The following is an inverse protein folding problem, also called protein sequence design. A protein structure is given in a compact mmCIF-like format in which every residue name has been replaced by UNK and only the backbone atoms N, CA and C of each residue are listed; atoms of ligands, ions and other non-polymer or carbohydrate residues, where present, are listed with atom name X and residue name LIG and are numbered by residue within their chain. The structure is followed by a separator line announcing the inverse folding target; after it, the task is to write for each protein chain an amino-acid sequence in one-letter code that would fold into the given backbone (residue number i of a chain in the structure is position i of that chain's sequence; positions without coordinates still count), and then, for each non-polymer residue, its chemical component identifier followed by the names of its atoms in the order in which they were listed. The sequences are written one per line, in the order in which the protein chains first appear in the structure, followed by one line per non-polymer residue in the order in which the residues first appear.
data_IF_916609511472
#
_entry.id   IF_916609511472
#
_cell.length_a   1.000
_cell.length_b   1.000
_cell.length_c   1.000
_cell.angle_alpha   90.00
_cell.angle_beta   90.00
_cell.angle_gamma   90.00
#
_symmetry.space_group_name_H-M   'P 1'
#
loop_
_entity.id
_entity.type
_entity.pdbx_description
1 polymer ?
#
# COMPACT_ATOMS: atom_id res chain seq x y z
N UNK A 1 6.32 12.89 0.59
CA UNK A 1 6.27 11.48 0.49
C UNK A 1 6.45 12.41 -1.29
N UNK A 2 7.82 12.46 -1.90
CA UNK A 2 7.23 12.37 -3.28
C UNK A 2 6.64 10.96 -3.87
N UNK A 3 6.71 11.00 -5.03
CA UNK A 3 5.70 9.59 -6.46
C UNK A 3 6.73 8.35 -6.07
N UNK A 4 8.26 9.08 -6.33
CA UNK A 4 9.50 8.09 -6.08
C UNK A 4 9.29 7.37 -4.98
N UNK A 5 9.33 8.01 -3.46
CA UNK A 5 9.14 7.08 -2.09
C UNK A 5 7.76 6.22 -2.43
N UNK A 6 6.72 6.77 -2.94
CA UNK A 6 5.07 5.99 -2.63
C UNK A 6 5.73 5.00 -4.11
N UNK A 7 6.21 4.73 -4.96
CA UNK A 7 6.66 3.63 -5.56
C UNK A 7 7.37 2.61 -4.92
N UNK A 8 8.48 3.12 -4.11
CA UNK A 8 9.40 2.51 -3.53
C UNK A 8 8.51 1.75 -2.01
N UNK A 9 8.03 2.04 -1.11
CA UNK A 9 6.74 2.14 -0.18
C UNK A 9 5.45 1.35 -0.99
N UNK A 10 5.16 1.52 -2.29
CA UNK A 10 4.17 -0.03 -2.97
C UNK A 10 5.20 -1.48 -3.09
N UNK A 11 6.07 -1.00 -3.88
CA UNK A 11 6.88 -2.51 -4.02
C UNK A 11 7.27 -2.98 -2.48
N UNK A 12 7.67 -2.58 -1.77
CA UNK A 12 7.56 -3.41 -0.13
C UNK A 12 6.12 -3.58 -0.05
N UNK A 13 5.24 -3.11 0.14
CA UNK A 13 3.94 -3.11 0.26
C UNK A 13 3.13 -4.80 -0.51
N UNK A 14 3.46 -4.43 -2.09
CA UNK A 14 3.04 -5.67 -2.30
C UNK A 14 3.99 -7.13 -2.08
N UNK A 15 4.93 -7.41 -1.23
CA UNK A 15 5.40 -8.93 -1.24
C UNK A 15 5.03 -8.96 0.55
N UNK A 16 4.08 -8.18 0.94
CA UNK A 16 3.80 -8.24 2.51
C UNK A 16 2.81 -9.38 2.86
N UNK A 17 2.96 -10.62 3.90
CA UNK A 17 2.39 -10.68 4.08
C UNK A 17 0.75 -10.46 4.79
N UNK A 18 0.26 -11.24 4.47
CA UNK A 18 -1.44 -11.31 4.61
C UNK A 18 -2.06 -12.35 5.62
N UNK A 19 -3.41 -12.28 6.60
CA UNK A 19 -4.05 -13.70 6.70
C UNK A 19 -5.17 -13.96 5.54
N UNK A 20 -5.65 -14.79 6.06
CA UNK A 20 -6.80 -15.49 5.31
C UNK A 20 -8.20 -14.12 5.47
N UNK A 21 -7.90 -13.22 6.30
CA UNK A 21 -8.71 -12.05 6.61
C UNK A 21 -8.16 -10.79 5.48
N UNK A 22 -7.64 -10.58 4.75
CA UNK A 22 -6.49 -9.85 4.07
C UNK A 22 -5.67 -8.37 4.78
N UNK A 23 -5.68 -8.99 6.08
CA UNK A 23 -5.16 -7.70 7.23
C UNK A 23 -4.08 -8.21 7.28
N UNK A 24 -2.84 -7.15 6.93
CA UNK A 24 -1.24 -7.53 7.43
C UNK A 24 -1.34 -8.03 8.61
N UNK A 25 0.48 -9.41 8.49
CA UNK A 25 0.53 -9.78 9.64
C UNK A 25 1.86 -9.18 10.69
N UNK A 26 2.11 -8.29 10.47
CA UNK A 26 3.15 -7.84 10.43
C UNK A 26 2.93 -6.30 10.63
N UNK A 27 3.48 -5.32 11.79
CA UNK A 27 3.62 -3.90 11.52
C UNK A 27 4.38 -3.46 10.31
N UNK A 28 3.92 -2.27 9.51
CA UNK A 28 4.38 -1.82 8.24
C UNK A 28 4.28 -0.32 7.93
N UNK A 29 5.29 0.20 7.93
CA UNK A 29 5.18 1.91 7.68
C UNK A 29 4.58 2.33 8.81
N UNK A 30 3.43 2.83 9.19
CA UNK A 30 2.40 3.50 10.01
C UNK A 30 1.08 2.84 10.22
N UNK A 31 0.89 1.52 9.40
CA UNK A 31 0.28 0.38 9.65
C UNK A 31 0.72 -0.80 10.85
N UNK A 32 -0.73 -1.01 11.53
CA UNK A 32 -0.21 -1.67 12.38
C UNK A 32 -0.69 -3.16 12.29
N UNK A 33 -0.10 -4.18 12.47
CA UNK A 33 -0.52 -6.03 12.62
C UNK A 33 -2.69 -5.52 12.49
N UNK A 34 -2.57 -6.51 11.86
CA UNK A 34 -4.36 -6.62 11.90
C UNK A 34 -5.14 -5.19 10.89
N UNK A 35 -3.83 -4.03 10.16
CA UNK A 35 -5.06 -3.53 9.37
C UNK A 35 -5.03 -4.23 8.29
N UNK A 36 -6.51 -4.40 6.98
CA UNK A 36 -6.64 -4.67 6.39
C UNK A 36 -6.08 -4.09 4.90
N UNK A 37 -5.63 -4.60 4.29
CA UNK A 37 -4.56 -4.57 2.75
C UNK A 37 -5.15 -3.58 2.04
N UNK A 38 -6.98 -3.55 1.93
CA UNK A 38 -7.77 -2.68 1.33
C UNK A 38 -8.02 -0.86 2.05
N UNK A 39 -7.57 -1.09 3.97
CA UNK A 39 -7.30 0.21 4.31
C UNK A 39 -5.65 1.31 3.89
N UNK A 40 -4.75 0.25 3.47
CA UNK A 40 -3.75 0.43 2.81
C UNK A 40 -3.61 1.22 1.24
N UNK A 41 -4.42 0.24 0.68
CA UNK A 41 -4.38 0.31 -0.77
C UNK A 41 -5.39 2.04 -1.21
N UNK A 42 -6.18 1.79 -0.21
CA UNK A 42 -7.19 3.38 -0.58
C UNK A 42 -6.34 4.57 0.49
N UNK A 43 -4.98 4.46 1.27
CA UNK A 43 -4.51 5.24 1.64
C UNK A 43 -3.47 5.92 0.59
N UNK A 44 -2.93 4.61 -0.57
CA UNK A 44 -1.86 4.87 -1.39
C UNK A 44 -3.29 5.68 -2.42
N UNK A 45 -4.10 5.56 -2.53
CA UNK A 45 -4.79 5.80 -3.55
C UNK A 45 -5.36 7.23 -2.88
N UNK A 46 -5.63 8.21 -1.82
CA UNK A 46 -5.68 9.93 -1.37
C UNK A 46 -4.29 10.37 -1.81
N UNK A 47 -2.50 9.75 -1.85
CA UNK A 47 -1.84 10.01 -1.85
C UNK A 47 -1.40 10.25 -3.07
N UNK A 48 -1.94 9.68 -4.39
CA UNK A 48 -1.67 9.42 -5.70
C UNK A 48 -2.71 10.58 -6.41
N UNK A 49 -2.02 11.68 -6.88
CA UNK A 49 -2.95 12.33 -7.76
C UNK A 49 -3.55 11.96 -8.95
N UNK A 50 -3.46 11.21 -9.75
CA UNK A 50 -3.57 10.43 -10.56
C UNK A 50 -4.67 8.92 -10.34
N UNK A 51 -4.31 8.81 -8.81
CA UNK A 51 -4.81 7.21 -8.75
C UNK A 51 -3.88 6.15 -9.35
N UNK A 52 -3.80 4.98 -8.41
CA UNK A 52 -2.65 4.06 -8.03
C UNK A 52 -2.48 3.56 -9.54
N UNK A 53 -3.50 2.94 -10.71
CA UNK A 53 -2.69 2.15 -11.71
C UNK A 53 -2.44 3.21 -12.88
N UNK A 54 -2.53 4.46 -12.51
CA UNK A 54 -2.00 5.55 -13.68
C UNK A 54 -0.72 6.00 -13.13
N UNK A 55 -0.44 6.44 -11.89
CA UNK A 55 0.49 7.04 -11.60
C UNK A 55 1.61 5.85 -11.25
N UNK A 56 1.32 5.12 -10.87
CA UNK A 56 2.18 3.28 -10.92
C UNK A 56 2.53 2.45 -11.92
N UNK A 57 1.75 3.04 -12.97
CA UNK A 57 1.66 2.38 -14.67
C UNK A 57 1.51 0.71 -14.18
N UNK A 58 0.18 0.45 -13.05
CA UNK A 58 -0.05 -0.98 -13.39
C UNK A 58 -0.71 -1.75 -14.12
N UNK A 59 -1.47 -1.21 -15.55
CA UNK A 59 -1.82 -1.44 -16.76
C UNK A 59 -1.15 -1.91 -17.71
#
# INVERSE_FOLDING_TARGET
MTITELKKLWSAFGGFPSNSDDEIEVDFYCWEKGTYRFDNLHWFGEKLPNGLAVDFNLL
#
